data_IF_253394340066
#
_entry.id   IF_253394340066
#
_cell.length_a   1.000
_cell.length_b   1.000
_cell.length_c   1.000
_cell.angle_alpha   90.00
_cell.angle_beta   90.00
_cell.angle_gamma   90.00
#
_symmetry.space_group_name_H-M   'P 1'
#
loop_
_entity.id
_entity.type
_entity.pdbx_description
1 polymer ?
#
# COMPACT_ATOMS: atom_id res chain seq x y z
N UNK A 1 -17.22 22.52 -17.33
CA UNK A 1 -16.32 22.85 -16.91
C UNK A 1 -16.00 21.67 -16.79
N UNK A 2 -14.08 21.32 -16.16
CA UNK A 2 -14.27 19.79 -15.46
C UNK A 2 -14.00 19.97 -14.07
N UNK A 3 -13.81 18.66 -13.11
CA UNK A 3 -12.97 18.36 -11.94
C UNK A 3 -11.76 18.34 -11.89
N UNK A 4 -10.69 18.74 -11.43
CA UNK A 4 -9.10 18.04 -11.50
C UNK A 4 -8.80 18.22 -10.12
N UNK A 5 -8.34 16.49 -9.79
CA UNK A 5 -8.08 15.98 -8.47
C UNK A 5 -6.36 15.73 -8.04
N UNK A 6 -6.14 16.28 -7.81
CA UNK A 6 -4.61 15.70 -7.18
C UNK A 6 -4.31 15.71 -6.02
N UNK A 7 -3.11 14.88 -6.08
CA UNK A 7 -2.25 14.84 -4.47
C UNK A 7 -2.63 15.92 -3.95
N UNK A 8 -2.06 16.23 -2.55
CA UNK A 8 -1.41 18.01 -1.67
C UNK A 8 0.32 17.78 -2.52
N UNK A 9 -0.20 18.58 -2.94
CA UNK A 9 1.18 19.48 -3.78
C UNK A 9 1.47 20.59 -2.71
N UNK A 10 3.18 20.37 -1.89
CA UNK A 10 3.65 21.35 -1.71
C UNK A 10 3.74 22.53 -2.76
N UNK A 11 2.56 23.36 -3.37
CA UNK A 11 2.89 24.81 -3.97
C UNK A 11 3.10 26.38 -2.86
N UNK A 12 3.43 27.45 -3.72
CA UNK A 12 2.92 28.22 -2.89
C UNK A 12 1.88 28.85 -3.70
N UNK A 13 1.43 30.14 -3.29
CA UNK A 13 -0.08 31.11 -3.58
C UNK A 13 -0.21 30.44 -4.65
N UNK A 14 -1.57 30.13 -5.05
CA UNK A 14 -2.10 29.88 -6.88
C UNK A 14 -3.07 30.75 -6.37
N UNK A 15 -3.21 31.95 -7.66
CA UNK A 15 -4.00 32.99 -7.77
C UNK A 15 -3.84 32.92 -9.23
N UNK A 16 -5.38 32.51 -10.03
CA UNK A 16 -5.44 32.74 -11.32
C UNK A 16 -6.73 32.67 -10.96
N UNK A 17 -7.52 33.88 -12.22
CA UNK A 17 -8.61 33.66 -12.57
C UNK A 17 -9.62 32.87 -13.04
N UNK A 18 -8.60 31.50 -13.58
CA UNK A 18 -8.83 30.39 -14.67
C UNK A 18 -9.52 29.40 -14.19
N UNK A 19 -9.43 29.55 -13.08
CA UNK A 19 -10.18 28.25 -12.28
C UNK A 19 -10.51 28.18 -10.84
N UNK A 20 -11.20 28.03 -9.79
CA UNK A 20 -11.73 27.73 -8.67
C UNK A 20 -10.95 26.76 -8.10
N UNK A 21 -10.12 27.03 -7.01
CA UNK A 21 -8.69 26.34 -6.21
C UNK A 21 -9.44 25.62 -4.42
N UNK A 22 -9.73 24.62 -4.34
CA UNK A 22 -10.07 24.11 -2.98
C UNK A 22 -9.34 23.23 -2.57
N UNK A 23 -8.20 23.52 -1.24
CA UNK A 23 -7.29 22.94 -1.33
C UNK A 23 -7.65 22.03 0.04
N UNK A 24 -7.03 20.60 0.08
CA UNK A 24 -7.35 19.58 1.36
C UNK A 24 -8.61 19.23 1.47
N UNK A 25 -9.22 18.83 0.69
CA UNK A 25 -10.56 18.22 0.64
C UNK A 25 -10.44 16.95 0.52
N UNK A 26 -11.22 16.48 1.24
CA UNK A 26 -10.53 14.71 1.90
C UNK A 26 -9.04 14.56 1.25
N UNK A 27 -7.64 14.72 1.55
CA UNK A 27 -7.11 14.58 1.51
C UNK A 27 -6.54 15.08 0.02
N UNK A 28 -6.86 15.59 -0.54
CA UNK A 28 -6.82 16.62 -2.07
C UNK A 28 -6.66 17.41 -2.48
N UNK A 29 -6.16 18.26 -3.49
CA UNK A 29 -6.04 19.51 -4.20
C UNK A 29 -7.44 19.25 -5.12
N UNK A 30 -8.50 20.14 -5.29
CA UNK A 30 -9.51 20.68 -6.05
C UNK A 30 -9.64 21.41 -7.03
N UNK A 31 -9.61 21.69 -8.24
CA UNK A 31 -9.73 22.19 -9.22
C UNK A 31 -11.01 22.52 -10.04
N UNK A 32 -11.59 23.66 -9.96
CA UNK A 32 -12.60 23.41 -10.50
C UNK A 32 -12.39 24.42 -12.25
N UNK A 33 -12.22 23.90 -13.31
CA UNK A 33 -12.11 24.47 -14.31
C UNK A 33 -12.62 24.43 -15.88
N UNK A 34 -12.57 25.93 -16.30
CA UNK A 34 -13.79 25.84 -17.35
C UNK A 34 -13.16 25.05 -18.76
N UNK A 35 -13.63 24.94 -19.17
CA UNK A 35 -13.23 23.43 -20.48
C UNK A 35 -12.76 24.36 -21.14
N UNK A 36 -12.24 25.19 -21.83
CA UNK A 36 -11.51 25.92 -22.09
C UNK A 36 -9.74 26.44 -21.57
N UNK A 37 -9.93 26.08 -20.61
CA UNK A 37 -9.11 26.72 -19.40
C UNK A 37 -7.93 25.29 -18.62
N UNK A 38 -8.73 24.32 -19.40
CA UNK A 38 -8.61 22.54 -19.14
C UNK A 38 -6.65 22.68 -19.33
N UNK A 39 -6.45 22.70 -20.54
CA UNK A 39 -5.22 22.64 -21.09
C UNK A 39 -4.49 23.59 -20.66
N UNK A 40 -4.47 24.61 -20.00
CA UNK A 40 -3.52 25.58 -19.50
C UNK A 40 -3.44 25.06 -18.29
N UNK A 41 -4.18 24.93 -17.21
CA UNK A 41 -4.26 24.61 -16.08
C UNK A 41 -3.38 23.28 -15.96
N UNK A 42 -3.40 22.14 -17.11
CA UNK A 42 -2.30 20.70 -16.85
C UNK A 42 -1.67 21.31 -17.16
N UNK A 43 -0.92 21.87 -17.92
CA UNK A 43 0.63 22.32 -18.41
C UNK A 43 1.10 23.12 -17.79
N UNK A 44 0.68 24.22 -16.48
CA UNK A 44 1.34 24.68 -15.98
C UNK A 44 0.96 24.69 -14.37
N UNK A 45 0.22 24.21 -14.07
CA UNK A 45 -0.25 23.95 -12.45
C UNK A 45 0.10 22.74 -11.89
N UNK A 46 -0.15 21.33 -12.88
CA UNK A 46 -1.00 20.21 -12.33
C UNK A 46 0.45 19.30 -13.22
N UNK A 47 1.99 19.81 -12.69
CA UNK A 47 3.12 18.67 -13.19
C UNK A 47 3.73 17.68 -12.49
N UNK A 48 3.31 18.22 -11.47
CA UNK A 48 4.02 16.96 -10.21
C UNK A 48 2.96 15.88 -9.20
N UNK A 49 2.50 15.13 -10.16
CA UNK A 49 1.74 14.18 -9.68
C UNK A 49 0.19 13.07 -10.37
N UNK A 50 -0.17 12.55 -9.93
CA UNK A 50 -1.36 12.18 -10.80
C UNK A 50 -1.99 12.76 -10.55
N UNK A 51 -3.00 13.08 -11.48
CA UNK A 51 -4.44 13.69 -12.31
C UNK A 51 -5.71 12.92 -12.75
N UNK A 52 -6.26 12.97 -11.41
CA UNK A 52 -7.95 12.54 -12.21
C UNK A 52 -8.63 13.76 -12.67
N UNK A 53 -9.32 13.41 -13.57
CA UNK A 53 -9.95 14.51 -14.26
C UNK A 53 -11.48 13.77 -14.69
N UNK A 54 -12.62 14.60 -14.09
CA UNK A 54 -13.78 14.20 -14.81
C UNK A 54 -13.86 14.46 -16.16
N UNK A 55 -15.09 13.48 -16.30
CA UNK A 55 -16.40 14.46 -17.79
C UNK A 55 -16.42 15.67 -17.46
N UNK A 56 -16.84 16.43 -19.17
CA UNK A 56 -17.28 17.50 -18.80
C UNK A 56 -18.50 17.36 -18.33
N UNK A 57 -18.83 18.73 -17.21
CA UNK A 57 -20.02 18.88 -16.87
C UNK A 57 -20.33 20.58 -17.19
N UNK A 58 -21.78 20.54 -17.04
CA UNK A 58 -22.69 21.63 -16.71
C UNK A 58 -23.56 22.04 -15.45
N UNK A 59 -24.18 22.91 -15.01
CA UNK A 59 -24.37 23.42 -14.12
C UNK A 59 -23.95 22.84 -12.61
N UNK A 60 -24.46 23.27 -11.58
CA UNK A 60 -24.29 23.23 -9.95
C UNK A 60 -24.35 21.81 -9.85
N UNK A 61 -25.78 21.70 -10.16
CA UNK A 61 -26.39 20.20 -9.91
C UNK A 61 -25.28 18.60 -9.77
N UNK A 62 -24.35 19.04 -11.16
CA UNK A 62 -23.73 18.05 -11.75
C UNK A 62 -21.67 18.39 -10.45
N UNK A 63 -21.79 19.27 -9.33
CA UNK A 63 -20.71 18.79 -9.18
C UNK A 63 -20.00 17.81 -7.97
N UNK A 64 -21.31 17.57 -7.46
CA UNK A 64 -21.28 15.82 -6.82
C UNK A 64 -20.37 14.77 -7.66
N UNK A 65 -21.10 14.90 -8.51
CA UNK A 65 -20.53 13.53 -9.84
C UNK A 65 -19.40 13.61 -10.43
N UNK A 66 -18.96 15.30 -10.77
CA UNK A 66 -17.93 15.76 -11.17
C UNK A 66 -16.73 15.43 -10.39
N UNK A 67 -16.87 15.51 -8.99
CA UNK A 67 -15.65 15.11 -8.00
C UNK A 67 -15.63 13.85 -7.80
N UNK A 68 -16.38 13.16 -7.86
CA UNK A 68 -16.34 11.50 -7.63
C UNK A 68 -15.68 10.94 -8.78
N UNK A 69 -15.98 11.34 -9.94
CA UNK A 69 -15.53 11.37 -10.97
C UNK A 69 -13.80 11.65 -10.66
N UNK A 70 -13.56 12.53 -10.90
CA UNK A 70 -11.83 12.90 -10.75
C UNK A 70 -11.01 12.12 -9.57
N UNK A 71 -11.94 12.40 -8.35
CA UNK A 71 -11.29 11.09 -7.47
C UNK A 71 -11.14 9.27 -7.59
N UNK A 72 -12.38 9.42 -8.33
CA UNK A 72 -12.13 7.66 -8.88
C UNK A 72 -10.96 7.50 -9.86
N UNK A 73 -10.73 8.80 -11.15
CA UNK A 73 -9.55 8.72 -11.97
C UNK A 73 -8.28 9.32 -11.73
N UNK A 74 -8.49 10.09 -10.13
CA UNK A 74 -7.16 9.96 -9.86
C UNK A 74 -6.35 8.50 -8.88
N UNK A 75 -7.44 7.97 -8.66
CA UNK A 75 -7.04 6.50 -7.90
C UNK A 75 -6.62 5.76 -8.85
N UNK A 76 -6.96 6.12 -10.26
CA UNK A 76 -6.92 5.35 -11.50
C UNK A 76 -5.15 5.46 -12.17
N UNK A 77 -5.31 6.60 -11.93
CA UNK A 77 -3.58 7.60 -12.55
C UNK A 77 -2.79 6.55 -11.33
N UNK A 78 -3.10 7.14 -10.33
CA UNK A 78 -1.98 6.41 -9.54
C UNK A 78 -1.63 5.23 -9.49
N UNK A 79 -2.67 4.20 -9.36
CA UNK A 79 -2.43 2.81 -9.71
C UNK A 79 -1.88 2.37 -11.01
N UNK A 80 -2.04 3.15 -12.07
CA UNK A 80 -1.65 2.88 -13.68
C UNK A 80 -0.18 3.44 -13.85
N UNK A 81 -0.11 4.11 -12.67
CA UNK A 81 1.56 4.96 -13.32
C UNK A 81 1.51 6.20 -14.02
N UNK A 82 0.44 6.84 -14.65
CA UNK A 82 0.07 7.41 -15.37
C UNK A 82 -0.39 8.73 -14.93
N UNK A 83 0.24 9.88 -15.72
CA UNK A 83 0.29 10.96 -15.39
C UNK A 83 -1.18 11.83 -15.18
N UNK A 84 -1.92 10.97 -15.48
CA UNK A 84 -3.55 11.73 -15.81
C UNK A 84 -4.53 10.62 -16.57
N UNK A 85 -5.16 10.87 -15.68
CA UNK A 85 -6.48 9.82 -16.34
C UNK A 85 -8.08 10.81 -16.14
N UNK A 86 -8.57 10.65 -17.29
CA UNK A 86 -9.91 11.42 -17.97
C UNK A 86 -11.24 10.55 -17.60
N UNK A 87 -12.59 10.90 -16.60
CA UNK A 87 -13.02 9.99 -17.25
C UNK A 87 -14.11 10.11 -18.61
N UNK A 88 -14.77 8.61 -18.93
CA UNK A 88 -14.90 8.30 -20.33
C UNK A 88 -13.64 8.67 -21.44
N UNK A 89 -12.60 9.08 -20.98
CA UNK A 89 -11.44 9.13 -22.18
C UNK A 89 -10.74 7.78 -21.48
N UNK A 90 -10.43 7.51 -20.53
CA UNK A 90 -9.23 6.59 -20.18
C UNK A 90 -9.75 5.32 -20.71
N UNK A 91 -9.78 4.14 -21.04
CA UNK A 91 -9.74 3.29 -21.42
C UNK A 91 -8.77 1.97 -21.24
N UNK A 92 -9.25 1.02 -20.71
CA UNK A 92 -8.53 0.11 -20.40
C UNK A 92 -9.15 -1.60 -21.05
N UNK A 93 -8.34 -2.29 -22.06
CA UNK A 93 -8.87 -3.52 -23.05
C UNK A 93 -7.98 -4.54 -22.24
N UNK A 94 -8.45 -5.23 -21.11
CA UNK A 94 -8.20 -6.17 -20.41
C UNK A 94 -8.46 -7.81 -20.69
N UNK A 95 -7.77 -8.32 -21.56
CA UNK A 95 -8.43 -9.87 -21.52
C UNK A 95 -9.44 -10.40 -20.15
N UNK A 96 -10.52 -10.81 -20.35
CA UNK A 96 -11.08 -11.55 -19.06
C UNK A 96 -10.43 -12.82 -18.34
N UNK A 97 -9.83 -13.58 -19.44
CA UNK A 97 -8.91 -14.69 -18.47
C UNK A 97 -8.19 -13.98 -17.58
N UNK A 98 -7.47 -12.92 -17.84
CA UNK A 98 -6.02 -12.23 -16.81
C UNK A 98 -6.84 -11.76 -16.00
N UNK A 99 -8.11 -11.04 -15.97
CA UNK A 99 -8.76 -10.39 -14.62
C UNK A 99 -9.25 -11.72 -13.82
N UNK A 100 -9.65 -12.91 -14.20
CA UNK A 100 -9.98 -14.09 -13.69
C UNK A 100 -8.70 -14.42 -13.00
N UNK A 101 -7.53 -15.13 -13.53
CA UNK A 101 -6.19 -15.23 -13.10
C UNK A 101 -6.35 -14.10 -11.76
N UNK A 102 -5.87 -12.68 -11.94
CA UNK A 102 -5.62 -11.49 -11.04
C UNK A 102 -6.42 -11.55 -9.60
N UNK A 103 -7.93 -11.82 -9.61
CA UNK A 103 -8.87 -12.01 -8.82
C UNK A 103 -8.26 -13.02 -7.62
N UNK A 104 -7.39 -14.34 -7.92
CA UNK A 104 -7.25 -15.25 -7.03
C UNK A 104 -6.32 -14.53 -5.84
N UNK A 105 -5.51 -13.90 -6.37
CA UNK A 105 -4.60 -13.15 -5.28
C UNK A 105 -5.31 -12.27 -4.60
N UNK A 106 -6.66 -11.46 -4.54
CA UNK A 106 -7.41 -10.77 -4.09
C UNK A 106 -8.11 -11.74 -2.77
N UNK A 107 -8.25 -12.74 -2.75
CA UNK A 107 -8.76 -13.92 -2.14
C UNK A 107 -8.30 -14.05 -0.88
N UNK A 108 -9.05 -13.69 0.35
CA UNK A 108 -8.81 -14.19 1.53
C UNK A 108 -8.22 -15.47 1.65
N UNK A 109 -7.92 -16.44 0.95
CA UNK A 109 -6.66 -17.15 0.99
C UNK A 109 -5.15 -16.96 0.58
N UNK A 110 -5.32 -16.01 -0.16
CA UNK A 110 -3.90 -15.23 -0.54
C UNK A 110 -3.55 -14.51 0.18
N UNK A 111 -4.31 -13.78 0.87
CA UNK A 111 -4.29 -12.69 2.13
C UNK A 111 -3.61 -13.23 3.17
N UNK A 112 -4.56 -14.74 3.56
CA UNK A 112 -4.13 -15.08 4.90
C UNK A 112 -1.96 -15.72 4.27
N UNK A 113 -2.26 -16.67 3.10
CA UNK A 113 -1.25 -16.79 3.03
C UNK A 113 0.34 -15.40 3.44
N UNK A 114 0.37 -14.47 2.40
CA UNK A 114 0.96 -13.53 2.49
C UNK A 114 1.16 -13.14 3.99
N UNK A 115 0.32 -12.93 4.80
CA UNK A 115 0.46 -12.45 6.33
C UNK A 115 1.48 -13.69 7.23
N UNK A 116 0.94 -15.44 6.70
CA UNK A 116 1.67 -16.17 7.27
C UNK A 116 2.63 -16.48 6.71
N UNK A 117 3.49 -15.89 5.62
CA UNK A 117 4.95 -16.21 4.66
C UNK A 117 5.78 -14.79 5.92
N UNK A 118 5.21 -13.92 6.29
CA UNK A 118 6.14 -12.88 6.67
C UNK A 118 6.75 -13.77 8.03
N UNK A 119 5.88 -14.39 8.71
CA UNK A 119 6.02 -15.29 9.99
C UNK A 119 7.20 -16.27 9.77
N UNK A 120 7.39 -16.56 8.02
CA UNK A 120 8.59 -17.63 8.12
C UNK A 120 10.05 -17.81 7.66
N UNK A 121 10.37 -18.74 7.41
CA UNK A 121 11.79 -18.59 6.88
C UNK A 121 11.72 -18.10 5.13
N UNK A 122 10.91 -18.25 4.75
CA UNK A 122 10.61 -17.98 3.42
C UNK A 122 10.07 -16.19 2.74
N UNK A 123 11.27 -15.82 2.81
CA UNK A 123 12.02 -14.38 2.49
C UNK A 123 11.36 -14.04 0.68
N UNK A 124 12.06 -14.74 0.14
CA UNK A 124 11.90 -15.00 -1.19
C UNK A 124 10.20 -15.58 -2.07
N UNK A 125 9.72 -16.09 -1.36
CA UNK A 125 7.93 -16.01 -1.30
C UNK A 125 7.34 -15.19 -1.08
N UNK A 126 7.76 -14.30 -0.11
CA UNK A 126 7.07 -13.49 0.60
C UNK A 126 7.02 -12.17 -0.34
N UNK A 127 8.13 -11.96 -1.13
CA UNK A 127 8.27 -10.68 -1.95
C UNK A 127 7.99 -11.14 -3.06
N UNK A 128 8.26 -12.04 -3.74
CA UNK A 128 7.35 -13.27 -5.00
C UNK A 128 5.80 -12.58 -4.59
N UNK A 129 5.53 -12.96 -3.61
CA UNK A 129 3.71 -13.00 -3.38
C UNK A 129 3.38 -11.18 -3.69
N UNK A 130 4.45 -10.32 -2.78
CA UNK A 130 4.12 -8.85 -3.04
C UNK A 130 3.74 -8.30 -4.40
N UNK A 131 5.35 -8.95 -5.31
CA UNK A 131 5.65 -8.45 -6.49
C UNK A 131 4.45 -8.78 -7.49
N UNK A 132 4.12 -10.12 -7.36
CA UNK A 132 2.95 -10.45 -8.35
C UNK A 132 1.77 -9.95 -8.62
N UNK A 133 1.60 -9.19 -6.34
CA UNK A 133 -0.12 -8.69 -6.45
C UNK A 133 0.18 -7.50 -6.49
N UNK A 134 1.09 -6.36 -6.90
CA UNK A 134 2.00 -5.17 -7.39
C UNK A 134 1.36 -5.20 -8.89
N UNK A 135 2.42 -5.80 -9.39
CA UNK A 135 2.41 -6.17 -10.78
C UNK A 135 0.59 -6.66 -11.40
N UNK A 136 -0.12 -7.64 -11.12
CA UNK A 136 -1.32 -7.39 -11.47
C UNK A 136 -2.32 -5.85 -11.11
N UNK A 137 -1.98 -4.90 -9.96
CA UNK A 137 -2.92 -3.88 -10.07
C UNK A 137 -2.22 -2.90 -10.71
N UNK A 138 -0.43 -2.41 -11.18
CA UNK A 138 -0.27 -1.58 -12.23
C UNK A 138 -1.05 -2.14 -13.63
N UNK A 139 -0.70 -3.52 -14.04
CA UNK A 139 -1.37 -3.66 -15.26
C UNK A 139 -2.89 -3.66 -15.15
N UNK A 140 -3.54 -3.22 -14.22
CA UNK A 140 -5.26 -3.12 -14.52
C UNK A 140 -5.86 -4.17 -14.63
N UNK A 141 -5.80 -5.40 -13.73
CA UNK A 141 -6.09 -6.86 -13.74
C UNK A 141 -6.57 -6.83 -12.27
N UNK A 142 -6.33 -6.14 -11.48
CA UNK A 142 -7.21 -5.89 -9.67
C UNK A 142 -7.71 -4.21 -9.85
N UNK A 143 -9.05 -3.99 -9.75
CA UNK A 143 -9.01 -2.47 -9.67
C UNK A 143 -8.99 -2.07 -8.50
N UNK A 144 -8.90 -0.64 -8.73
CA UNK A 144 -8.39 0.39 -7.52
C UNK A 144 -9.19 -0.14 -6.61
N UNK A 145 -10.45 -0.58 -6.30
CA UNK A 145 -11.62 -0.08 -5.02
C UNK A 145 -10.91 -1.42 -4.24
N UNK A 146 -10.68 -2.76 -5.27
CA UNK A 146 -10.33 -3.79 -4.89
C UNK A 146 -9.32 -3.84 -4.27
N UNK A 147 -8.48 -3.41 -4.77
CA UNK A 147 -6.88 -3.05 -4.62
C UNK A 147 -6.70 -2.13 -3.22
N UNK A 148 -7.33 -1.01 -2.76
CA UNK A 148 -7.61 -0.59 -1.41
C UNK A 148 -8.04 -1.42 -0.24
N UNK A 149 -9.00 -2.19 -0.53
CA UNK A 149 -10.02 -3.14 -0.12
C UNK A 149 -9.41 -4.41 0.32
N UNK A 150 -7.86 -4.82 -0.30
CA UNK A 150 -7.16 -6.13 -0.12
C UNK A 150 -5.76 -5.09 0.86
N UNK A 151 -5.58 -4.19 0.53
CA UNK A 151 -4.27 -3.71 1.10
C UNK A 151 -5.02 -3.86 2.89
N UNK A 152 -6.29 -3.02 3.41
CA UNK A 152 -7.01 -2.34 4.48
C UNK A 152 -7.11 -3.91 4.92
N UNK A 153 -7.77 -5.07 4.44
CA UNK A 153 -7.59 -6.25 5.25
C UNK A 153 -6.69 -6.52 5.69
N UNK A 154 -5.41 -6.84 4.50
CA UNK A 154 -3.99 -7.20 4.90
C UNK A 154 -3.57 -6.70 5.87
N UNK A 155 -3.33 -5.63 6.29
CA UNK A 155 -2.94 -4.54 7.74
C UNK A 155 -3.74 -4.67 8.59
N UNK A 156 -4.84 -4.64 8.54
CA UNK A 156 -5.53 -5.62 9.72
C UNK A 156 -5.63 -6.91 10.43
N UNK A 157 -5.15 -8.33 9.02
CA UNK A 157 -4.86 -9.09 9.67
C UNK A 157 -3.37 -9.01 10.29
N UNK A 158 -2.55 -8.31 10.15
CA UNK A 158 -1.49 -8.36 9.95
C UNK A 158 -1.19 -8.00 11.77
N UNK A 159 -1.78 -6.70 11.77
CA UNK A 159 -2.06 -6.17 13.35
C UNK A 159 -2.46 -7.15 14.45
N UNK A 160 -3.94 -7.88 13.72
CA UNK A 160 -4.53 -9.04 15.02
C UNK A 160 -3.13 -10.32 14.99
N UNK A 161 -1.95 -10.57 13.73
CA UNK A 161 -1.26 -11.79 14.03
C UNK A 161 -0.13 -11.71 14.73
N UNK A 162 0.23 -10.37 14.75
CA UNK A 162 1.72 -9.66 14.94
C UNK A 162 1.59 -8.57 16.06
N UNK A 163 0.80 -8.44 16.75
CA UNK A 163 0.27 -7.45 17.45
C UNK A 163 1.62 -7.18 18.60
N UNK A 164 2.33 -8.23 19.26
CA UNK A 164 3.36 -7.90 20.11
C UNK A 164 4.31 -7.70 19.39
N UNK A 165 5.10 -7.76 18.00
CA UNK A 165 5.87 -7.34 17.05
C UNK A 165 5.75 -6.06 16.97
N UNK A 166 4.55 -5.81 16.78
CA UNK A 166 4.06 -4.35 15.99
C UNK A 166 4.47 -3.00 17.40
N UNK A 167 4.49 -3.41 18.12
CA UNK A 167 4.64 -2.59 19.44
C UNK A 167 5.88 -1.29 18.90
N UNK A 168 6.58 -1.94 17.91
CA UNK A 168 7.89 -0.57 17.60
C UNK A 168 7.34 -0.06 16.46
N UNK A 169 6.88 -0.85 15.53
CA UNK A 169 6.62 -0.50 13.90
C UNK A 169 5.48 0.13 14.08
N UNK A 170 4.55 0.38 14.10
CA UNK A 170 3.37 1.49 14.65
C UNK A 170 3.42 2.36 13.91
N UNK A 171 4.34 3.08 13.43
CA UNK A 171 4.33 4.05 13.01
C UNK A 171 4.45 4.12 10.88
N UNK A 172 5.33 3.10 10.60
CA UNK A 172 5.25 2.88 9.82
C UNK A 172 4.54 1.55 9.13
N UNK A 173 3.64 0.89 9.85
CA UNK A 173 2.12 0.35 9.55
C UNK A 173 1.25 1.70 9.33
N UNK A 174 0.98 2.55 10.57
CA UNK A 174 -0.02 3.85 10.00
C UNK A 174 0.14 4.42 8.42
N UNK A 175 1.77 4.94 8.49
CA UNK A 175 1.94 5.42 7.05
C UNK A 175 1.62 4.18 6.06
N UNK A 176 2.18 3.11 6.26
CA UNK A 176 1.63 1.72 4.99
C UNK A 176 -0.24 2.15 4.24
N UNK A 177 -0.83 2.36 5.50
CA UNK A 177 -2.30 2.18 5.85
C UNK A 177 -2.55 3.84 4.78
N UNK A 178 -2.06 4.40 4.72
CA UNK A 178 -2.20 6.00 3.72
C UNK A 178 -2.47 5.85 2.46
N UNK A 179 -2.69 4.90 1.70
CA UNK A 179 -2.70 4.35 0.22
C UNK A 179 -1.98 6.16 -0.42
N UNK A 180 -3.21 6.73 0.07
CA UNK A 180 -3.15 7.28 -1.18
C UNK A 180 -2.30 8.55 -1.12
N UNK A 181 -1.47 8.66 0.19
CA UNK A 181 -0.63 9.37 0.15
C UNK A 181 1.47 9.61 -0.26
N UNK A 182 1.25 8.34 -1.09
CA UNK A 182 2.38 8.44 -1.50
C UNK A 182 1.84 8.89 -2.78
N UNK A 183 3.75 9.28 -3.63
CA UNK A 183 4.32 9.80 -4.71
C UNK A 183 3.68 8.94 -5.95
N UNK A 184 3.30 7.83 -5.45
CA UNK A 184 3.61 7.13 -6.81
C UNK A 184 3.00 4.99 -6.19
N UNK A 185 2.54 4.36 -6.73
CA UNK A 185 2.24 2.89 -6.52
C UNK A 185 3.57 2.57 -6.60
N UNK A 186 4.78 2.57 -6.63
CA UNK A 186 6.02 1.97 -6.88
C UNK A 186 6.74 2.10 -5.36
N UNK A 187 6.28 3.63 -4.72
CA UNK A 187 6.63 4.50 -4.00
C UNK A 187 6.17 3.60 -2.70
N UNK A 188 5.17 3.52 -2.99
CA UNK A 188 4.05 2.76 -1.92
C UNK A 188 4.34 1.13 -2.13
N UNK A 189 4.48 0.46 -3.39
CA UNK A 189 4.94 -0.72 -3.05
C UNK A 189 6.12 -0.79 -2.51
N UNK A 190 7.32 0.00 -2.61
CA UNK A 190 8.22 -0.24 -1.69
C UNK A 190 8.39 0.21 -0.27
N UNK A 191 7.63 1.02 0.00
CA UNK A 191 7.26 0.97 1.50
C UNK A 191 6.67 -0.14 2.23
N UNK A 192 5.89 -0.62 1.04
CA UNK A 192 4.78 -1.60 1.89
C UNK A 192 6.15 -3.12 2.18
N UNK A 193 7.11 -3.16 0.87
CA UNK A 193 7.86 -4.11 0.91
C UNK A 193 8.72 -3.87 2.53
N UNK A 194 9.12 -2.91 2.18
CA UNK A 194 10.23 -2.33 3.53
C UNK A 194 9.34 -2.58 4.97
N UNK A 195 8.62 -2.13 5.03
CA UNK A 195 7.75 -2.79 5.98
C UNK A 195 7.67 -4.08 6.64
N UNK A 196 7.00 -5.34 5.77
CA UNK A 196 6.89 -6.41 5.39
C UNK A 196 8.23 -6.97 5.88
N UNK A 197 9.74 -6.51 5.41
CA UNK A 197 10.70 -7.37 5.64
C UNK A 197 11.14 -6.57 6.98
N UNK A 198 11.24 -5.83 7.95
CA UNK A 198 11.38 -5.41 9.00
C UNK A 198 10.48 -5.85 10.12
N UNK A 199 8.70 -5.96 9.76
CA UNK A 199 8.65 -7.17 10.42
C UNK A 199 8.78 -8.49 10.94
N UNK A 200 9.41 -9.13 9.42
CA UNK A 200 9.82 -10.55 9.40
C UNK A 200 11.24 -11.04 10.16
N UNK A 201 11.97 -9.43 9.96
CA UNK A 201 13.29 -9.71 10.43
C UNK A 201 13.16 -9.69 12.28
N UNK A 202 12.11 -9.01 12.55
CA UNK A 202 11.71 -8.79 14.14
C UNK A 202 11.10 -10.26 14.42
N UNK A 203 10.36 -10.52 13.55
CA UNK A 203 9.58 -11.93 14.52
C UNK A 203 11.03 -12.88 14.31
N UNK A 204 11.24 -13.22 13.11
CA UNK A 204 12.81 -14.07 13.48
C UNK A 204 13.88 -14.19 14.50
N UNK A 205 14.14 -12.66 14.32
CA UNK A 205 14.83 -12.72 16.10
C UNK A 205 14.37 -12.74 16.98
N UNK A 206 13.17 -12.53 17.01
CA UNK A 206 12.22 -13.03 18.51
C UNK A 206 12.00 -13.97 18.30
N UNK A 207 12.20 -15.15 17.58
CA UNK A 207 12.08 -16.63 17.68
C UNK A 207 13.47 -17.16 17.93
N UNK A 208 14.79 -16.87 17.30
CA UNK A 208 15.55 -17.64 17.66
C UNK A 208 16.65 -16.77 18.84
N UNK A 209 16.09 -15.47 19.44
CA UNK A 209 16.23 -14.99 20.98
C UNK A 209 14.96 -16.05 22.09
N UNK A 210 14.39 -16.59 21.56
CA UNK A 210 13.64 -17.38 22.41
C UNK A 210 13.72 -19.06 22.71
N UNK A 211 14.26 -19.43 21.36
CA UNK A 211 14.76 -20.90 20.80
C UNK A 211 16.32 -20.47 21.77
N UNK A 212 17.20 -19.73 21.58
CA UNK A 212 18.23 -19.64 22.68
C UNK A 212 18.16 -19.39 24.15
N UNK A 213 17.24 -18.82 24.37
CA UNK A 213 16.78 -18.96 25.99
C UNK A 213 16.56 -20.33 26.29
N UNK A 214 15.40 -21.04 25.53
CA UNK A 214 15.11 -22.15 26.18
C UNK A 214 16.33 -23.22 25.98
N UNK A 215 16.85 -23.10 25.04
CA UNK A 215 18.47 -24.36 25.00
C UNK A 215 19.41 -23.71 26.37
N UNK A 216 19.40 -22.33 26.63
CA UNK A 216 20.38 -22.09 27.72
C UNK A 216 19.69 -23.05 29.09
N UNK A 217 18.13 -22.26 29.33
CA UNK A 217 17.31 -23.22 30.66
C UNK A 217 17.68 -24.54 30.49
N UNK A 218 17.29 -25.09 29.46
CA UNK A 218 17.53 -26.74 29.67
C UNK A 218 19.04 -27.43 29.98
N UNK A 219 19.69 -26.37 29.63
CA UNK A 219 21.38 -26.73 30.03
C UNK A 219 21.71 -26.57 31.02
N UNK A 220 21.03 -25.28 31.79
CA UNK A 220 21.19 -24.73 33.38
C UNK A 220 20.02 -26.03 33.85
N UNK A 221 18.97 -26.38 33.69
CA UNK A 221 18.23 -27.45 35.06
C UNK A 221 18.57 -28.96 34.62
N UNK A 222 19.58 -29.22 33.51
CA UNK A 222 20.51 -30.12 33.20
C UNK A 222 21.86 -30.32 34.26
N UNK A 223 22.65 -29.12 34.22
CA UNK A 223 23.44 -28.67 35.15
C UNK A 223 23.17 -28.84 36.58
N UNK A 224 21.99 -28.51 37.12
CA UNK A 224 21.42 -28.23 38.58
C UNK A 224 20.78 -29.57 38.72
N UNK A 225 20.29 -30.51 37.90
CA UNK A 225 19.87 -32.28 38.36
C UNK A 225 21.16 -33.39 38.38
N UNK A 226 22.54 -32.35 38.05
CA UNK A 226 23.39 -33.66 37.61
C UNK A 226 24.44 -33.09 38.37
N UNK A 227 24.66 -31.56 38.69
CA UNK A 227 26.10 -30.95 39.35
C UNK A 227 26.88 -32.05 40.06
N UNK A 228 26.61 -33.01 40.87
CA UNK A 228 27.44 -34.31 41.88
C UNK A 228 27.79 -35.00 41.10
N UNK A 229 27.87 -35.39 39.81
CA UNK A 229 28.61 -36.24 38.76
C UNK A 229 29.73 -35.07 37.85
N UNK A 230 30.37 -35.90 37.28
CA UNK A 230 31.44 -35.77 36.45
C UNK A 230 30.61 -34.47 35.40
N UNK A 231 30.33 -33.48 34.92
CA UNK A 231 30.00 -33.05 33.97
C UNK A 231 30.90 -32.03 32.90
N UNK A 232 30.83 -32.64 31.49
CA UNK A 232 31.94 -32.13 30.46
C UNK A 232 31.03 -31.01 29.94
N UNK A 233 31.95 -30.60 28.80
CA UNK A 233 31.35 -29.79 28.34
C UNK A 233 30.59 -30.26 26.80
N UNK A 234 31.08 -31.41 26.67
CA UNK A 234 30.57 -32.60 25.30
C UNK A 234 29.20 -32.85 25.79
N UNK A 235 29.18 -33.18 27.14
CA UNK A 235 27.13 -33.98 27.65
C UNK A 235 26.32 -32.77 27.85
N UNK A 236 26.82 -31.36 27.95
CA UNK A 236 26.09 -30.39 27.85
C UNK A 236 25.54 -30.02 27.01
N UNK A 237 26.58 -30.06 25.53
CA UNK A 237 26.02 -29.35 24.65
C UNK A 237 25.47 -30.37 23.48
N UNK A 238 25.57 -31.59 23.74
CA UNK A 238 24.36 -32.32 23.03
C UNK A 238 23.13 -32.70 23.33
#
# INVERSE_FOLDING_TARGET
YYVCCQNQVKRGELSDDNYIFMKNMNDNDIFIVPAENLSLLLKNELQDGYIGISAAHCGLESIRQAYAESVMMRKKAFVRNKVEAQYGVFQEKIPEGLITEAAKLTEEAARIQRVQLIGTDHTDDLEKSFHQFFYEVKNGRIDEAVFESCMKDFFTEVEKTYQNALETEGELLLECKEIWSENCIDSYEDKVMEFVLQLHEKINSSYDQNKNVQKIKMAVDYIEENYAKDLNMAVVSN
#
